data_IF_100437888821
#
_entry.id   IF_100437888821
#
_cell.length_a   1.000
_cell.length_b   1.000
_cell.length_c   1.000
_cell.angle_alpha   90.00
_cell.angle_beta   90.00
_cell.angle_gamma   90.00
#
_symmetry.space_group_name_H-M   'P 1'
#
loop_
_entity.id
_entity.type
_entity.pdbx_description
1 polymer ?
#
# COMPACT_ATOMS: atom_id res chain seq x y z
N UNK A 1 25.58 26.88 27.20
CA UNK A 1 26.80 25.73 26.39
C UNK A 1 27.57 24.42 27.68
N UNK A 2 27.00 24.36 29.06
CA UNK A 2 27.42 23.78 30.20
C UNK A 2 26.02 22.51 29.94
N UNK A 3 25.13 23.51 29.96
CA UNK A 3 23.94 22.79 29.64
C UNK A 3 23.67 21.77 28.74
N UNK A 4 24.05 21.72 27.49
CA UNK A 4 24.35 21.40 26.41
C UNK A 4 24.98 19.98 25.90
N UNK A 5 26.43 20.45 26.86
CA UNK A 5 27.01 19.65 26.75
C UNK A 5 26.94 18.24 27.89
N UNK A 6 26.11 18.32 29.00
CA UNK A 6 25.29 17.25 30.10
C UNK A 6 24.53 16.80 29.16
N UNK A 7 23.56 17.31 28.10
CA UNK A 7 22.41 16.63 27.37
C UNK A 7 23.30 15.58 26.43
N UNK A 8 24.48 15.76 25.81
CA UNK A 8 25.64 14.96 25.57
C UNK A 8 26.34 13.68 25.50
N UNK A 9 26.10 13.40 27.03
CA UNK A 9 26.18 12.36 28.12
C UNK A 9 25.77 11.39 27.45
N UNK A 10 26.44 10.04 26.66
CA UNK A 10 25.59 8.73 25.81
C UNK A 10 24.66 8.59 26.91
N UNK A 11 24.32 8.37 27.77
CA UNK A 11 23.04 7.75 28.76
C UNK A 11 22.11 9.07 28.94
N UNK A 12 22.08 10.23 28.80
CA UNK A 12 20.93 11.35 28.62
C UNK A 12 20.65 11.27 27.04
N UNK A 13 21.80 11.27 26.12
CA UNK A 13 21.24 11.36 24.67
C UNK A 13 19.99 10.29 24.26
N UNK A 14 20.70 9.19 24.81
CA UNK A 14 19.74 7.60 24.47
C UNK A 14 17.90 8.23 25.59
N UNK A 15 18.46 8.97 26.38
CA UNK A 15 16.80 9.81 27.03
C UNK A 15 16.00 10.46 25.87
N UNK A 16 16.96 11.66 25.66
CA UNK A 16 16.39 12.68 24.31
C UNK A 16 16.12 11.91 23.20
N UNK A 17 16.63 11.00 22.60
CA UNK A 17 16.66 10.17 21.35
C UNK A 17 15.10 10.12 21.34
N UNK A 18 14.81 9.00 22.46
CA UNK A 18 13.63 8.07 22.47
C UNK A 18 12.61 9.03 22.64
N UNK A 19 12.03 9.99 23.07
CA UNK A 19 11.12 10.40 23.09
C UNK A 19 10.96 11.61 21.70
N UNK A 20 12.34 11.91 21.02
CA UNK A 20 12.25 12.07 19.86
C UNK A 20 12.15 11.73 18.32
N UNK A 21 12.54 10.38 18.81
CA UNK A 21 12.10 9.42 18.04
C UNK A 21 10.94 8.68 17.85
N UNK A 22 10.37 8.61 18.76
CA UNK A 22 8.68 8.56 19.27
C UNK A 22 8.20 9.48 18.23
N UNK A 23 8.15 10.72 19.09
CA UNK A 23 7.56 11.89 17.69
C UNK A 23 8.06 11.92 16.71
N UNK A 24 8.76 11.83 16.25
CA UNK A 24 9.44 12.28 14.59
C UNK A 24 8.66 11.49 14.16
N UNK A 25 9.29 9.98 14.35
CA UNK A 25 8.85 8.86 13.85
C UNK A 25 8.19 7.66 13.85
N UNK A 26 7.31 7.62 15.16
CA UNK A 26 6.52 6.75 15.60
C UNK A 26 6.99 5.68 16.57
N UNK A 27 9.00 5.78 16.57
CA UNK A 27 9.23 4.57 17.09
C UNK A 27 8.80 4.37 18.51
N UNK A 28 8.30 3.29 19.45
CA UNK A 28 8.68 2.89 20.60
C UNK A 28 9.40 1.94 20.60
N UNK A 29 9.72 1.63 21.76
CA UNK A 29 10.47 0.17 22.49
C UNK A 29 9.46 -1.03 22.07
N UNK A 30 9.97 -2.34 22.70
CA UNK A 30 9.44 -3.55 22.15
C UNK A 30 7.66 -3.81 22.41
N UNK A 31 6.91 -2.54 22.64
CA UNK A 31 5.96 -2.74 23.41
C UNK A 31 4.92 -3.70 22.43
N UNK A 32 4.51 -4.75 22.68
CA UNK A 32 3.34 -5.41 21.95
C UNK A 32 2.16 -4.72 21.92
N UNK A 33 1.43 -4.49 22.98
CA UNK A 33 0.39 -3.49 23.55
C UNK A 33 0.18 -2.30 23.13
N UNK A 34 1.40 -1.60 22.46
CA UNK A 34 1.41 -0.33 21.58
C UNK A 34 1.07 -0.55 20.36
N UNK A 35 1.80 -1.90 19.58
CA UNK A 35 1.21 -1.89 18.13
C UNK A 35 -0.22 -2.74 18.45
N UNK A 36 -0.37 -2.97 19.15
CA UNK A 36 -2.04 -3.52 19.17
C UNK A 36 -2.87 -2.49 18.71
N UNK A 37 -2.83 -1.29 19.66
CA UNK A 37 -3.45 -0.29 20.15
C UNK A 37 -3.41 0.46 18.76
N UNK A 38 -2.13 0.65 17.94
CA UNK A 38 -1.91 1.24 16.79
C UNK A 38 -2.36 0.61 15.36
N UNK A 39 -2.61 -0.93 15.40
CA UNK A 39 -3.44 -1.84 14.57
C UNK A 39 -4.96 -1.34 14.73
N UNK A 40 -5.47 -1.46 15.88
CA UNK A 40 -7.19 -1.59 16.66
C UNK A 40 -7.12 0.26 16.22
N UNK A 41 -6.54 1.47 16.19
CA UNK A 41 -6.66 2.42 15.48
C UNK A 41 -6.96 2.69 13.61
N UNK A 42 -5.36 2.31 13.05
CA UNK A 42 -5.68 2.47 12.21
C UNK A 42 -7.14 1.48 11.22
N UNK A 43 -7.26 0.23 11.98
CA UNK A 43 -8.48 -0.71 11.51
C UNK A 43 -9.79 0.35 11.76
N UNK A 44 -10.09 1.30 12.60
CA UNK A 44 -11.24 1.93 12.83
C UNK A 44 -11.20 3.21 11.61
N UNK A 45 -9.93 4.07 11.25
CA UNK A 45 -9.90 4.69 10.67
C UNK A 45 -10.35 3.95 9.24
N UNK A 46 -10.04 2.55 8.81
CA UNK A 46 -10.34 1.85 7.62
C UNK A 46 -11.50 1.57 7.37
N UNK A 47 -12.33 1.48 8.69
CA UNK A 47 -14.33 1.02 8.65
C UNK A 47 -14.40 2.90 8.43
N UNK A 48 -13.98 3.62 9.13
CA UNK A 48 -14.28 4.75 9.02
C UNK A 48 -13.97 5.96 7.60
N UNK A 49 -13.27 5.77 7.18
CA UNK A 49 -13.22 5.96 5.21
C UNK A 49 -13.80 4.84 4.22
N UNK A 50 -14.35 3.79 5.03
CA UNK A 50 -15.32 3.03 3.71
C UNK A 50 -14.79 2.55 3.10
N UNK A 51 -13.19 2.06 3.58
CA UNK A 51 -12.17 1.36 2.55
C UNK A 51 -12.94 -0.32 2.53
N UNK A 52 -12.91 -0.77 4.11
CA UNK A 52 -14.03 -1.87 4.49
C UNK A 52 -14.99 -1.94 4.55
N UNK A 53 -15.68 -2.84 3.97
CA UNK A 53 -17.27 -2.81 4.35
C UNK A 53 -17.62 -4.01 4.97
N UNK A 54 -16.84 -4.86 4.97
CA UNK A 54 -17.22 -5.92 6.16
C UNK A 54 -16.82 -6.11 7.46
N UNK A 55 -16.65 -5.20 8.48
CA UNK A 55 -16.02 -5.02 9.33
C UNK A 55 -14.58 -4.49 9.95
N UNK A 56 -13.90 -4.31 8.71
CA UNK A 56 -12.52 -4.00 8.69
C UNK A 56 -11.72 -4.98 9.10
N UNK A 57 -10.66 -5.34 9.89
CA UNK A 57 -9.75 -6.66 10.16
C UNK A 57 -10.60 -7.61 10.63
N UNK A 58 -11.73 -7.77 11.12
CA UNK A 58 -13.32 -8.79 11.55
C UNK A 58 -13.40 -9.65 9.92
N UNK A 59 -13.68 -9.26 9.39
CA UNK A 59 -13.87 -9.66 8.07
C UNK A 59 -15.30 -10.37 8.35
N UNK A 60 -16.27 -10.22 8.69
CA UNK A 60 -17.67 -10.84 9.21
C UNK A 60 -17.86 -10.87 8.16
N UNK A 61 -18.00 -11.70 7.25
CA UNK A 61 -18.61 -12.51 5.93
C UNK A 61 -20.37 -12.75 6.51
N UNK A 62 -20.45 -13.28 7.12
CA UNK A 62 -21.56 -13.90 8.23
C UNK A 62 -22.87 -13.35 8.46
N UNK A 63 -22.55 -11.99 8.35
CA UNK A 63 -23.45 -10.74 9.02
C UNK A 63 -23.28 -9.25 7.36
N UNK A 64 -25.08 -9.28 7.51
CA UNK A 64 -25.22 -8.47 6.66
C UNK A 64 -24.72 -6.73 6.77
N UNK A 65 -24.38 -5.84 6.37
CA UNK A 65 -23.43 -5.43 6.16
C UNK A 65 -24.25 -4.09 6.48
N UNK A 66 -24.20 -3.34 7.56
CA UNK A 66 -25.05 -2.68 8.55
C UNK A 66 -25.67 -1.30 7.43
N UNK A 67 -26.97 -0.82 7.35
CA UNK A 67 -27.39 0.66 6.99
C UNK A 67 -26.52 1.45 6.83
N UNK A 68 -25.67 1.73 7.96
CA UNK A 68 -25.08 3.16 7.83
C UNK A 68 -24.25 3.40 6.85
N UNK A 69 -23.18 2.00 7.06
CA UNK A 69 -22.44 1.83 5.93
C UNK A 69 -22.70 1.73 5.05
N UNK A 70 -24.05 1.00 4.39
CA UNK A 70 -24.41 0.70 3.62
C UNK A 70 -24.72 2.35 2.44
N UNK A 71 -25.46 2.57 3.15
CA UNK A 71 -25.72 4.40 3.09
C UNK A 71 -24.56 5.26 2.29
N UNK A 72 -24.09 5.21 3.41
CA UNK A 72 -22.48 6.05 3.65
C UNK A 72 -21.35 4.96 2.13
N UNK A 73 -21.25 4.39 2.10
CA UNK A 73 -20.68 3.80 0.82
C UNK A 73 -21.19 4.58 -0.36
N UNK A 74 -22.88 4.32 -0.83
CA UNK A 74 -23.40 4.85 -1.91
C UNK A 74 -23.55 6.34 -1.92
N UNK A 75 -23.40 6.99 -0.84
CA UNK A 75 -23.09 8.45 -0.85
C UNK A 75 -21.46 8.85 -1.67
N UNK A 76 -20.28 8.00 -0.83
CA UNK A 76 -19.15 8.05 -1.33
C UNK A 76 -19.44 7.57 -2.83
N UNK A 77 -20.10 6.77 -3.80
CA UNK A 77 -19.81 6.00 -4.78
C UNK A 77 -20.77 7.03 -5.90
N UNK A 78 -21.56 7.93 -5.05
CA UNK A 78 -22.52 8.68 -6.08
C UNK A 78 -22.02 10.41 -6.11
N UNK A 79 -20.85 10.42 -5.15
CA UNK A 79 -19.57 11.09 -5.17
C UNK A 79 -18.66 11.32 -6.19
N UNK A 80 -18.43 10.01 -6.36
CA UNK A 80 -17.29 9.96 -7.13
C UNK A 80 -17.66 10.25 -8.57
N UNK A 81 -19.21 9.09 -9.08
CA UNK A 81 -19.62 8.98 -10.28
C UNK A 81 -19.67 10.76 -10.84
N UNK A 82 -20.47 11.38 -9.74
CA UNK A 82 -21.14 13.01 -9.75
C UNK A 82 -20.10 13.34 -10.77
N UNK A 83 -18.78 13.25 -9.71
CA UNK A 83 -17.48 14.45 -10.17
C UNK A 83 -16.99 14.23 -11.87
N UNK A 84 -17.00 12.75 -12.25
CA UNK A 84 -16.96 12.28 -13.21
C UNK A 84 -17.84 12.77 -14.48
N UNK A 85 -18.90 12.33 -14.58
CA UNK A 85 -20.06 13.34 -15.11
C UNK A 85 -19.57 14.85 -15.48
N UNK A 86 -19.99 14.77 -14.37
CA UNK A 86 -19.33 16.73 -14.09
C UNK A 86 -18.15 17.03 -15.05
N UNK A 87 -17.05 16.31 -14.77
CA UNK A 87 -16.23 16.77 -15.79
C UNK A 87 -16.09 16.62 -17.27
N UNK A 88 -16.50 15.53 -17.46
CA UNK A 88 -16.95 14.89 -18.85
C UNK A 88 -18.16 16.21 -19.02
N UNK A 89 -18.92 16.48 -18.76
CA UNK A 89 -19.96 17.58 -18.95
C UNK A 89 -19.21 18.78 -20.02
N UNK A 90 -17.98 19.48 -19.14
CA UNK A 90 -16.97 20.33 -19.17
C UNK A 90 -16.67 19.96 -20.36
N UNK A 91 -15.96 18.93 -21.05
CA UNK A 91 -15.33 18.26 -22.28
C UNK A 91 -16.30 18.57 -23.25
N UNK A 92 -17.68 17.83 -23.19
CA UNK A 92 -18.71 17.65 -24.56
C UNK A 92 -19.66 19.00 -24.63
N UNK A 93 -19.30 20.19 -23.76
CA UNK A 93 -19.64 21.35 -23.85
C UNK A 93 -18.81 22.34 -23.56
N UNK A 94 -18.26 22.72 -24.40
CA UNK A 94 -17.19 24.27 -24.41
C UNK A 94 -18.03 25.14 -24.67
N UNK A 95 -17.83 26.57 -24.04
CA UNK A 95 -18.42 27.48 -24.53
C UNK A 95 -19.85 27.86 -23.89
N UNK A 96 -20.25 26.99 -23.25
CA UNK A 96 -21.89 27.15 -23.09
C UNK A 96 -21.73 27.75 -21.40
N UNK A 97 -22.23 29.10 -21.70
CA UNK A 97 -22.61 29.86 -20.42
C UNK A 97 -23.31 29.34 -19.38
N UNK A 98 -24.57 28.92 -19.98
CA UNK A 98 -25.45 28.40 -18.75
C UNK A 98 -25.05 26.86 -18.03
N UNK A 99 -23.85 26.08 -18.65
CA UNK A 99 -23.29 24.88 -18.40
C UNK A 99 -22.16 25.35 -17.31
N UNK A 100 -21.77 26.05 -17.59
CA UNK A 100 -20.87 26.75 -16.61
C UNK A 100 -21.22 27.56 -15.60
N UNK A 101 -22.19 28.22 -15.57
CA UNK A 101 -22.88 28.83 -14.35
C UNK A 101 -23.17 27.73 -13.45
N UNK A 102 -24.19 26.58 -13.99
CA UNK A 102 -24.30 25.64 -13.05
C UNK A 102 -23.07 24.20 -12.48
N UNK A 103 -22.02 24.43 -13.61
CA UNK A 103 -21.24 22.90 -13.19
C UNK A 103 -20.05 23.91 -12.53
N UNK A 104 -19.91 24.71 -12.26
CA UNK A 104 -19.35 26.29 -11.44
C UNK A 104 -17.53 25.38 -12.07
N UNK A 105 -17.55 25.87 -13.77
CA UNK A 105 -15.89 25.71 -13.93
C UNK A 105 -15.14 26.39 -13.55
N UNK A 106 -13.78 25.05 -13.76
CA UNK A 106 -12.70 25.37 -12.76
C UNK A 106 -11.61 25.82 -13.69
N UNK A 107 -11.71 25.98 -14.34
CA UNK A 107 -10.57 26.27 -15.79
C UNK A 107 -11.40 27.72 -16.50
N UNK A 108 -10.59 28.67 -16.59
CA UNK A 108 -11.07 29.88 -17.75
C UNK A 108 -10.61 29.41 -18.80
N UNK A 109 -11.33 29.66 -20.05
CA UNK A 109 -11.59 29.52 -20.98
C UNK A 109 -10.59 29.77 -22.15
N UNK A 110 -9.69 30.54 -21.44
CA UNK A 110 -8.83 31.46 -22.38
C UNK A 110 -7.13 30.69 -22.45
N UNK A 111 -7.62 29.23 -21.83
CA UNK A 111 -6.75 27.88 -21.73
C UNK A 111 -7.22 26.84 -22.11
N UNK A 112 -7.71 26.51 -23.15
CA UNK A 112 -8.67 25.64 -23.75
C UNK A 112 -7.97 24.04 -23.84
N UNK A 113 -6.76 24.31 -24.44
CA UNK A 113 -6.17 22.93 -24.70
C UNK A 113 -5.65 22.42 -23.22
N UNK A 114 -5.11 23.00 -22.50
CA UNK A 114 -4.48 22.77 -20.91
C UNK A 114 -6.19 22.30 -20.22
N UNK A 115 -6.87 22.94 -20.46
CA UNK A 115 -8.14 22.58 -19.84
C UNK A 115 -8.80 20.97 -19.93
N UNK A 116 -8.99 20.71 -21.62
CA UNK A 116 -9.14 19.91 -21.97
C UNK A 116 -8.43 18.54 -21.75
N UNK A 117 -6.89 18.62 -22.06
CA UNK A 117 -5.38 17.76 -21.14
C UNK A 117 -6.16 17.23 -19.44
N UNK A 118 -6.24 18.63 -18.82
CA UNK A 118 -6.47 18.50 -17.51
C UNK A 118 -7.48 17.68 -17.31
N UNK A 119 -8.84 17.69 -17.91
CA UNK A 119 -10.07 16.79 -17.34
C UNK A 119 -10.37 15.71 -17.88
N UNK A 120 -10.01 15.22 -18.72
CA UNK A 120 -9.38 13.82 -19.69
C UNK A 120 -8.37 13.20 -18.24
N UNK A 121 -6.99 13.69 -18.15
CA UNK A 121 -6.08 13.22 -17.20
C UNK A 121 -6.71 13.03 -15.96
N UNK A 122 -7.93 14.01 -15.11
CA UNK A 122 -8.33 13.54 -13.89
C UNK A 122 -9.32 12.32 -13.92
N UNK A 123 -10.07 12.71 -15.05
CA UNK A 123 -10.93 11.43 -15.43
C UNK A 123 -10.68 9.98 -15.59
N UNK A 124 -9.22 9.91 -16.97
CA UNK A 124 -8.26 8.49 -16.35
C UNK A 124 -8.01 7.99 -15.28
N UNK A 125 -7.40 9.37 -14.07
CA UNK A 125 -6.97 8.85 -12.75
C UNK A 125 -8.47 8.27 -11.62
N UNK A 126 -9.58 9.54 -12.03
CA UNK A 126 -10.33 9.27 -10.95
C UNK A 126 -11.13 7.26 -11.47
N UNK A 127 -11.07 7.09 -12.98
CA UNK A 127 -12.02 6.09 -13.31
C UNK A 127 -10.47 4.79 -12.36
N UNK A 128 -9.33 4.94 -12.65
CA UNK A 128 -8.56 4.11 -12.45
C UNK A 128 -8.62 3.82 -10.66
N UNK A 129 -8.69 5.32 -10.00
CA UNK A 129 -8.82 4.68 -8.55
C UNK A 129 -10.16 4.43 -7.96
N UNK A 130 -11.28 4.55 -8.90
CA UNK A 130 -12.39 3.96 -8.14
C UNK A 130 -12.95 2.29 -8.70
N UNK A 131 -12.20 2.28 -10.00
CA UNK A 131 -12.08 0.83 -9.91
C UNK A 131 -11.23 -0.22 -8.81
N UNK A 132 -10.13 0.34 -8.69
CA UNK A 132 -9.32 -0.06 -7.31
C UNK A 132 -10.11 -0.14 -6.24
N UNK A 133 -11.03 0.82 -6.05
CA UNK A 133 -11.62 0.96 -4.61
C UNK A 133 -12.92 -0.07 -5.07
N UNK A 134 -13.78 0.10 -5.87
CA UNK A 134 -14.61 -1.30 -6.12
C UNK A 134 -14.14 -2.39 -6.35
N UNK A 135 -12.85 -2.72 -7.05
CA UNK A 135 -12.48 -3.90 -6.84
C UNK A 135 -11.64 -4.35 -5.36
N UNK A 136 -11.78 -3.75 -4.72
CA UNK A 136 -11.28 -4.12 -3.02
C UNK A 136 -12.30 -4.37 -2.28
N UNK A 137 -13.57 -4.19 -2.38
CA UNK A 137 -14.90 -4.09 -2.66
C UNK A 137 -15.18 -5.92 -2.75
N UNK A 138 -14.89 -5.88 -3.86
CA UNK A 138 -15.64 -7.09 -4.50
C UNK A 138 -14.56 -8.53 -4.32
N UNK A 139 -13.30 -7.77 -3.92
CA UNK A 139 -12.38 -9.55 -3.17
C UNK A 139 -12.52 -9.23 -2.11
N UNK A 140 -13.05 -8.04 -0.90
CA UNK A 140 -13.50 -8.18 0.66
C UNK A 140 -14.91 -9.05 0.35
N UNK A 141 -15.43 -9.08 -0.60
CA UNK A 141 -17.24 -9.75 -0.44
C UNK A 141 -16.52 -11.34 -0.77
N UNK A 142 -16.00 -11.25 -1.75
CA UNK A 142 -15.59 -13.06 -2.17
C UNK A 142 -14.51 -13.40 -1.36
N UNK A 143 -13.95 -13.02 0.14
CA UNK A 143 -13.56 -13.40 0.59
C UNK A 143 -11.97 -13.38 0.85
N UNK A 144 -11.26 -12.89 -0.26
CA UNK A 144 -9.81 -12.90 -0.79
C UNK A 144 -9.21 -11.91 0.57
N UNK A 145 -9.85 -11.01 1.04
CA UNK A 145 -9.12 -10.38 2.30
C UNK A 145 -9.10 -11.18 3.40
N UNK A 146 -9.78 -12.30 3.78
CA UNK A 146 -9.45 -13.15 4.89
C UNK A 146 -8.01 -13.39 5.25
N UNK A 147 -7.04 -12.97 4.70
CA UNK A 147 -5.39 -13.08 4.66
C UNK A 147 -5.41 -11.75 5.94
N UNK A 148 -6.44 -10.91 5.74
CA UNK A 148 -6.09 -9.51 7.02
C UNK A 148 -6.38 -10.16 8.05
N UNK A 149 -6.87 -10.99 8.42
CA UNK A 149 -7.72 -11.78 9.66
C UNK A 149 -6.33 -12.29 10.38
N UNK A 150 -4.85 -12.22 10.23
CA UNK A 150 -4.13 -12.48 11.14
C UNK A 150 -4.02 -11.38 11.76
N UNK A 151 -3.73 -10.29 11.57
CA UNK A 151 -3.82 -8.72 11.93
C UNK A 151 -5.21 -8.48 13.21
N UNK A 152 -6.24 -8.89 12.83
CA UNK A 152 -6.93 -9.46 14.05
C UNK A 152 -6.37 -10.11 14.71
N UNK A 153 -5.46 -11.66 14.81
CA UNK A 153 -5.53 -12.22 15.34
C UNK A 153 -4.18 -11.45 16.56
N UNK A 154 -3.24 -10.51 15.72
CA UNK A 154 -2.41 -10.31 16.02
C UNK A 154 -2.49 -8.91 17.65
N UNK A 155 -4.08 -8.50 17.34
CA UNK A 155 -4.94 -7.30 17.69
C UNK A 155 -5.49 -7.91 19.28
N UNK A 156 -6.08 -9.41 19.17
CA UNK A 156 -6.26 -10.27 20.22
C UNK A 156 -5.63 -10.77 21.00
N UNK A 157 -4.35 -11.47 20.63
CA UNK A 157 -3.93 -12.25 20.88
C UNK A 157 -2.25 -11.64 21.06
N UNK A 158 -1.78 -10.94 20.58
CA UNK A 158 -0.77 -10.75 20.35
C UNK A 158 0.25 -11.42 19.84
N UNK A 159 1.53 -10.79 19.10
CA UNK A 159 2.48 -11.21 17.93
C UNK A 159 2.58 -12.58 18.54
N UNK A 160 2.84 -12.66 19.46
CA UNK A 160 3.68 -13.80 20.09
C UNK A 160 2.73 -15.05 20.71
N UNK A 161 1.54 -15.04 19.27
CA UNK A 161 0.39 -16.45 19.04
C UNK A 161 1.11 -17.44 18.39
N UNK A 162 1.20 -18.43 18.83
CA UNK A 162 1.26 -19.75 18.79
C UNK A 162 1.10 -20.11 17.50
N UNK A 163 0.17 -19.31 16.74
CA UNK A 163 -0.07 -20.02 14.67
C UNK A 163 1.08 -19.18 14.27
N UNK A 164 1.38 -18.15 14.88
CA UNK A 164 2.30 -16.82 13.75
C UNK A 164 3.82 -17.72 13.64
N UNK A 165 4.17 -19.00 14.98
CA UNK A 165 5.34 -19.68 14.90
C UNK A 165 6.64 -18.23 14.40
N UNK A 166 6.62 -17.64 15.14
CA UNK A 166 7.58 -16.52 15.34
C UNK A 166 8.80 -16.80 16.91
N UNK A 167 9.67 -16.74 16.07
CA UNK A 167 11.05 -16.84 17.48
C UNK A 167 10.56 -15.18 18.35
N UNK A 168 10.87 -15.67 19.60
CA UNK A 168 11.23 -14.26 20.41
C UNK A 168 11.60 -12.88 20.05
N UNK A 169 12.83 -13.08 18.69
CA UNK A 169 13.20 -12.28 18.23
C UNK A 169 12.88 -11.64 16.93
N UNK A 170 12.33 -12.49 16.33
CA UNK A 170 11.30 -12.26 15.13
C UNK A 170 9.80 -11.34 15.71
N UNK A 171 9.67 -11.99 16.57
CA UNK A 171 8.28 -11.22 17.39
C UNK A 171 8.48 -9.96 17.85
N UNK A 172 9.78 -9.87 18.10
CA UNK A 172 9.95 -8.04 18.62
C UNK A 172 10.16 -7.14 17.46
N UNK A 173 11.18 -7.35 16.90
CA UNK A 173 11.20 -7.07 15.34
C UNK A 173 9.76 -6.26 14.92
N UNK A 174 8.88 -7.88 14.03
CA UNK A 174 7.80 -7.54 13.69
C UNK A 174 6.57 -6.28 14.47
N UNK A 175 6.63 -6.62 15.84
CA UNK A 175 6.09 -5.83 16.57
C UNK A 175 6.27 -4.16 16.61
N UNK A 176 7.69 -4.02 16.41
CA UNK A 176 8.23 -2.61 16.56
C UNK A 176 8.46 -2.30 14.96
N UNK A 177 8.64 -3.07 13.89
CA UNK A 177 8.18 -2.80 12.35
C UNK A 177 6.72 -2.37 12.17
N UNK A 178 6.03 -2.97 12.86
CA UNK A 178 4.59 -2.78 12.31
C UNK A 178 3.72 -1.76 13.18
N UNK A 179 4.17 -1.66 14.39
CA UNK A 179 3.83 -0.23 15.16
C UNK A 179 4.64 1.12 13.97
N UNK A 180 5.79 0.49 13.55
CA UNK A 180 6.01 1.99 13.03
C UNK A 180 5.23 2.26 11.63
N UNK A 181 5.09 1.15 10.65
CA UNK A 181 4.26 1.13 9.51
C UNK A 181 2.54 1.65 10.31
N UNK A 182 1.93 1.27 11.10
CA UNK A 182 0.53 1.88 11.52
C UNK A 182 0.49 2.72 11.67
N UNK A 183 1.64 3.73 12.91
CA UNK A 183 1.25 4.99 12.97
C UNK A 183 1.71 6.15 11.88
N UNK A 184 2.64 5.15 11.04
CA UNK A 184 2.91 6.29 10.25
C UNK A 184 1.61 5.91 9.07
N UNK A 185 1.22 5.23 8.83
CA UNK A 185 -0.17 4.89 7.80
C UNK A 185 -1.79 5.65 8.69
N UNK A 186 -1.47 5.90 9.82
CA UNK A 186 -2.69 6.84 10.56
C UNK A 186 -2.42 7.98 10.62
N UNK A 187 -0.93 9.27 10.46
CA UNK A 187 -0.20 9.78 9.74
C UNK A 187 -0.85 10.30 8.83
N UNK A 188 -0.15 9.24 7.32
CA UNK A 188 -0.84 9.54 6.20
C UNK A 188 -2.21 9.79 5.43
N UNK A 189 -3.14 8.61 6.68
CA UNK A 189 -4.84 9.04 6.46
C UNK A 189 -5.45 10.50 6.93
N UNK A 190 -4.64 11.03 7.63
CA UNK A 190 -4.84 12.05 8.32
C UNK A 190 -4.16 12.95 7.15
N UNK A 191 -3.16 12.87 6.65
CA UNK A 191 -2.51 14.26 6.12
C UNK A 191 -3.36 14.13 4.74
N UNK A 192 -3.77 12.78 4.19
CA UNK A 192 -4.81 12.82 2.80
C UNK A 192 -6.14 13.79 3.25
N UNK A 193 -6.54 13.23 4.27
CA UNK A 193 -7.90 14.38 5.03
C UNK A 193 -7.58 15.12 4.93
N UNK A 194 -6.59 16.57 4.80
CA UNK A 194 -6.33 17.83 5.19
C UNK A 194 -5.98 18.24 3.50
N UNK A 195 -4.92 17.28 3.14
CA UNK A 195 -4.50 17.61 2.10
C UNK A 195 -5.94 17.55 0.90
N UNK A 196 -6.75 16.61 0.85
CA UNK A 196 -7.69 16.42 -0.02
C UNK A 196 -8.49 17.81 0.00
N UNK A 197 -8.85 17.95 1.22
CA UNK A 197 -9.74 19.42 1.41
C UNK A 197 -8.78 20.73 1.02
N UNK A 198 -7.57 20.90 1.23
CA UNK A 198 -6.79 22.18 1.31
C UNK A 198 -6.83 22.14 -0.21
N UNK A 199 -6.37 20.97 -0.87
CA UNK A 199 -6.56 20.76 -2.51
C UNK A 199 -7.68 21.43 -3.18
N UNK A 200 -8.52 20.95 -2.94
CA UNK A 200 -9.70 20.89 -3.43
C UNK A 200 -10.29 22.71 -3.55
N UNK A 201 -10.25 22.93 -2.41
CA UNK A 201 -10.07 24.78 -1.85
C UNK A 201 -9.12 25.31 -2.67
N UNK A 202 -8.19 25.03 -2.85
CA UNK A 202 -6.99 25.98 -2.88
C UNK A 202 -7.35 25.98 -4.87
N UNK A 203 -7.65 24.92 -5.51
CA UNK A 203 -7.95 24.83 -6.41
C UNK A 203 -9.15 25.77 -7.43
N UNK A 204 -9.63 25.86 -6.01
CA UNK A 204 -11.66 26.37 -6.63
C UNK A 204 -11.03 28.05 -6.26
N UNK A 205 -9.95 28.32 -5.37
CA UNK A 205 -9.97 29.47 -5.26
C UNK A 205 -9.36 30.37 -6.18
N UNK A 206 -8.35 29.41 -6.74
CA UNK A 206 -6.91 29.50 -7.51
C UNK A 206 -7.48 30.58 -8.63
N UNK A 207 -8.82 30.06 -9.50
CA UNK A 207 -9.32 31.36 -10.49
C UNK A 207 -10.30 32.42 -10.34
N UNK A 208 -9.88 33.42 -11.08
CA UNK A 208 -10.49 35.09 -10.91
C UNK A 208 -12.18 34.58 -10.92
N UNK A 209 -11.77 33.60 -12.20
CA UNK A 209 -14.00 33.30 -12.59
C UNK A 209 -14.98 33.18 -12.11
N UNK A 210 -14.45 32.00 -10.76
CA UNK A 210 -14.75 31.50 -9.31
C UNK A 210 -16.01 32.50 -8.99
N UNK A 211 -14.82 33.83 -8.74
CA UNK A 211 -16.07 35.08 -8.08
C UNK A 211 -16.70 35.82 -8.78
N UNK A 212 -17.58 35.50 -10.61
CA UNK A 212 -18.08 36.34 -11.33
C UNK A 212 -19.44 36.83 -11.34
N UNK A 213 -19.91 35.41 -10.08
CA UNK A 213 -21.18 35.69 -9.95
C UNK A 213 -21.73 35.36 -8.46
N UNK A 214 -22.67 35.28 -7.89
CA UNK A 214 -23.18 34.72 -6.47
C UNK A 214 -23.30 33.55 -6.64
N UNK A 215 -24.37 32.95 -7.86
CA UNK A 215 -24.54 31.89 -8.00
C UNK A 215 -23.64 30.66 -8.36
N UNK A 216 -22.51 31.33 -9.32
CA UNK A 216 -21.22 30.54 -9.08
C UNK A 216 -20.98 30.38 -7.61
N UNK A 217 -20.50 31.30 -7.22
CA UNK A 217 -19.79 30.97 -5.40
C UNK A 217 -20.69 29.53 -4.59
N UNK A 218 -22.28 29.66 -5.13
CA UNK A 218 -22.96 28.96 -4.20
C UNK A 218 -23.08 27.82 -4.56
N UNK A 219 -22.55 27.48 -6.22
CA UNK A 219 -22.25 25.81 -6.95
C UNK A 219 -20.95 25.27 -6.47
N UNK A 220 -20.06 26.43 -6.23
CA UNK A 220 -18.62 25.89 -5.82
C UNK A 220 -18.36 25.77 -4.71
N UNK A 221 -19.22 25.94 -3.39
CA UNK A 221 -19.54 25.37 -2.49
C UNK A 221 -20.13 24.00 -2.26
N UNK A 222 -21.27 24.00 -2.90
CA UNK A 222 -21.38 22.34 -2.82
C UNK A 222 -20.86 21.30 -3.69
N UNK A 223 -19.72 22.19 -5.11
CA UNK A 223 -19.35 21.18 -5.68
C UNK A 223 -17.76 20.40 -4.49
N UNK A 224 -17.26 21.48 -3.66
CA UNK A 224 -16.14 21.48 -3.27
C UNK A 224 -16.37 20.27 -2.22
N UNK A 225 -17.77 20.32 -1.67
CA UNK A 225 -17.88 18.76 -0.62
C UNK A 225 -17.85 17.94 -1.11
N UNK A 226 -18.66 17.50 -2.06
CA UNK A 226 -18.89 16.31 -3.21
C UNK A 226 -17.54 16.06 -3.44
N UNK A 227 -16.89 16.92 -4.26
CA UNK A 227 -15.42 16.42 -4.82
C UNK A 227 -14.20 15.99 -3.39
N UNK A 228 -14.43 16.92 -2.54
CA UNK A 228 -13.86 16.46 -1.40
C UNK A 228 -14.05 15.10 -0.86
N UNK A 229 -15.63 14.27 -0.69
CA UNK A 229 -15.81 12.95 -0.44
C UNK A 229 -15.57 11.64 -1.72
N UNK A 230 -15.70 12.57 -2.78
CA UNK A 230 -15.14 11.68 -3.33
C UNK A 230 -13.50 11.44 -3.71
N UNK A 231 -12.50 12.21 -3.81
CA UNK A 231 -11.47 12.30 -3.19
C UNK A 231 -10.69 11.45 -1.68
N UNK A 232 -11.24 11.61 -0.95
CA UNK A 232 -11.08 11.61 0.03
C UNK A 232 -11.38 9.81 0.24
N UNK A 233 -12.16 8.97 -0.08
CA UNK A 233 -12.95 7.95 -0.43
C UNK A 233 -12.16 7.01 -1.30
N UNK A 234 -11.37 8.11 -2.56
CA UNK A 234 -10.39 7.39 -3.46
C UNK A 234 -8.76 7.06 -2.66
N UNK A 235 -8.58 7.93 -2.51
CA UNK A 235 -6.89 8.21 -1.67
C UNK A 235 -6.88 7.41 -0.33
N UNK A 236 -8.23 7.53 0.52
CA UNK A 236 -7.85 6.35 1.42
C UNK A 236 -7.54 5.14 0.90
N UNK A 237 -8.53 4.40 0.32
CA UNK A 237 -8.57 3.56 -0.38
C UNK A 237 -7.07 3.18 -0.43
N UNK A 238 -6.67 3.86 -1.63
CA UNK A 238 -5.22 3.41 -2.02
C UNK A 238 -4.16 3.23 -0.85
N UNK A 239 -4.00 4.28 0.17
CA UNK A 239 -3.06 4.53 0.81
C UNK A 239 -3.30 3.15 1.94
N UNK A 240 -4.89 2.78 2.31
CA UNK A 240 -5.23 1.62 3.48
C UNK A 240 -4.56 0.32 2.68
N UNK A 241 -4.95 0.23 1.04
CA UNK A 241 -4.59 -0.83 1.06
C UNK A 241 -3.20 -1.73 0.76
N UNK A 242 -2.10 -0.14 0.54
CA UNK A 242 -1.04 -0.65 0.56
C UNK A 242 -0.45 -0.12 1.73
N UNK A 243 -0.73 0.12 2.85
CA UNK A 243 -0.27 -0.44 4.08
C UNK A 243 -0.77 -1.52 4.30
N UNK A 244 -1.60 -2.16 4.05
CA UNK A 244 -2.05 -3.63 4.60
C UNK A 244 -0.98 -4.40 3.96
N UNK A 245 -0.65 -4.59 2.41
CA UNK A 245 -0.02 -5.21 1.79
C UNK A 245 1.39 -5.01 1.76
N UNK A 246 2.16 -3.87 2.22
CA UNK A 246 3.21 -3.73 3.06
C UNK A 246 3.53 -4.54 4.39
N UNK A 247 2.43 -4.28 5.41
CA UNK A 247 2.57 -5.18 6.52
C UNK A 247 2.30 -6.44 6.52
N UNK A 248 2.03 -6.67 5.14
CA UNK A 248 1.68 -8.57 5.18
C UNK A 248 2.75 -8.89 5.02
N UNK A 249 3.10 -8.50 3.68
CA UNK A 249 5.01 -8.54 3.40
C UNK A 249 5.94 -8.57 4.48
N UNK A 250 6.12 -7.69 5.52
CA UNK A 250 6.64 -8.34 6.93
C UNK A 250 6.13 -9.05 7.61
N UNK A 251 4.69 -9.69 7.85
CA UNK A 251 4.85 -10.92 8.52
C UNK A 251 5.32 -12.12 7.83
N UNK A 252 4.88 -12.04 6.36
CA UNK A 252 5.39 -13.38 6.04
C UNK A 252 7.02 -13.25 5.92
N UNK A 253 7.56 -12.25 5.81
CA UNK A 253 9.03 -12.06 5.78
C UNK A 253 9.54 -12.42 7.13
N UNK A 254 9.08 -11.98 8.23
CA UNK A 254 9.41 -12.71 9.82
C UNK A 254 8.88 -13.81 10.29
N UNK A 255 8.12 -14.64 9.11
CA UNK A 255 7.68 -16.00 9.58
C UNK A 255 8.98 -17.09 8.80
N UNK A 256 9.80 -16.34 7.60
CA UNK A 256 10.89 -17.12 7.05
C UNK A 256 11.77 -16.86 8.00
N UNK A 257 12.31 -15.35 8.84
CA UNK A 257 13.20 -14.94 9.65
C UNK A 257 13.30 -15.91 10.79
N UNK A 258 12.62 -16.55 11.30
CA UNK A 258 12.01 -17.30 12.47
C UNK A 258 12.46 -18.53 11.49
N UNK A 259 11.98 -19.19 10.68
CA UNK A 259 12.38 -20.48 10.52
C UNK A 259 14.51 -20.37 10.44
N UNK A 260 14.82 -19.33 9.56
CA UNK A 260 16.10 -19.25 9.09
C UNK A 260 16.81 -19.46 10.73
N UNK A 261 16.50 -18.18 11.95
CA UNK A 261 16.76 -18.59 13.73
C UNK A 261 16.50 -19.93 14.00
N UNK A 262 15.49 -20.59 13.91
CA UNK A 262 15.92 -21.89 14.47
C UNK A 262 16.78 -23.04 13.64
N UNK A 263 16.85 -22.89 12.20
CA UNK A 263 17.23 -23.72 10.99
C UNK A 263 18.90 -23.21 11.76
N UNK A 264 19.03 -22.08 11.96
CA UNK A 264 20.38 -21.96 12.24
C UNK A 264 20.78 -22.72 14.40
N UNK A 265 19.80 -21.90 14.53
CA UNK A 265 19.69 -23.22 16.63
C UNK A 265 20.52 -24.60 16.20
N UNK A 266 19.67 -24.91 15.22
CA UNK A 266 19.84 -26.91 14.97
C UNK A 266 21.66 -26.80 14.54
N UNK A 267 21.44 -26.25 13.39
CA UNK A 267 23.50 -26.43 13.23
C UNK A 267 23.85 -26.25 13.89
N UNK A 268 23.81 -25.67 15.17
CA UNK A 268 24.81 -25.43 16.02
C UNK A 268 25.25 -26.26 17.34
N UNK A 269 24.36 -27.32 17.40
CA UNK A 269 24.11 -28.85 17.87
C UNK A 269 24.05 -29.76 17.13
N UNK A 270 25.63 -30.14 16.61
CA UNK A 270 25.34 -31.60 16.17
C UNK A 270 26.09 -32.69 16.62
N UNK A 271 25.44 -33.58 16.71
CA UNK A 271 25.16 -34.33 15.37
C UNK A 271 23.26 -34.09 15.61
N UNK A 272 22.50 -33.67 14.69
CA UNK A 272 21.25 -33.05 14.27
C UNK A 272 20.40 -34.99 14.10
N UNK A 273 19.09 -34.59 15.73
CA UNK A 273 18.41 -35.96 15.53
C UNK A 273 17.38 -35.50 14.64
N UNK A 274 16.98 -36.88 14.01
CA UNK A 274 15.73 -36.94 13.19
C UNK A 274 14.32 -36.13 13.69
N UNK A 275 14.10 -36.49 14.96
CA UNK A 275 12.99 -35.63 15.29
C UNK A 275 13.04 -34.16 15.33
N UNK A 276 14.18 -33.39 15.50
CA UNK A 276 14.33 -32.11 15.24
C UNK A 276 14.30 -31.73 13.83
N UNK A 277 14.86 -32.60 12.91
CA UNK A 277 14.70 -32.40 11.57
C UNK A 277 13.38 -32.35 11.04
N UNK A 278 12.79 -33.08 11.65
CA UNK A 278 11.09 -33.53 11.17
C UNK A 278 10.45 -32.05 11.65
N UNK A 279 10.68 -31.77 13.08
CA UNK A 279 9.91 -30.38 13.14
C UNK A 279 10.72 -29.29 12.36
N UNK A 280 11.96 -29.06 12.19
CA UNK A 280 11.97 -27.90 10.95
C UNK A 280 11.32 -27.94 9.75
N UNK A 281 11.42 -29.59 9.51
CA UNK A 281 10.76 -29.21 8.10
C UNK A 281 9.32 -29.25 7.81
N UNK A 282 8.54 -29.68 9.10
CA UNK A 282 7.26 -29.51 9.33
C UNK A 282 6.86 -27.66 9.39
N UNK A 283 7.48 -27.46 10.27
CA UNK A 283 7.41 -25.46 10.24
C UNK A 283 7.68 -24.93 8.56
N UNK A 284 8.57 -25.24 8.08
CA UNK A 284 9.12 -24.64 6.74
C UNK A 284 8.07 -24.93 5.62
N UNK A 285 7.34 -26.06 6.07
CA UNK A 285 5.83 -26.92 4.85
C UNK A 285 4.89 -25.69 5.31
N UNK A 286 4.61 -25.53 6.46
CA UNK A 286 3.57 -24.66 7.15
C UNK A 286 3.28 -23.22 6.38
N UNK A 287 4.90 -22.68 6.94
CA UNK A 287 5.07 -21.26 6.20
C UNK A 287 5.11 -21.18 5.38
N UNK A 288 5.28 -21.65 4.34
CA UNK A 288 5.48 -22.52 2.87
C UNK A 288 3.81 -22.13 2.20
N UNK A 289 3.38 -23.23 2.62
CA UNK A 289 1.58 -23.34 2.66
C UNK A 289 0.77 -21.90 2.71
N UNK A 290 1.28 -21.27 4.22
CA UNK A 290 0.55 -20.22 3.92
C UNK A 290 0.73 -18.86 3.37
N UNK A 291 2.04 -18.93 2.93
CA UNK A 291 2.87 -18.15 2.00
C UNK A 291 1.96 -18.05 0.83
N UNK A 292 1.61 -19.13 -0.36
CA UNK A 292 1.20 -19.76 -1.14
C UNK A 292 -0.63 -19.14 -0.76
N UNK A 293 -1.34 -19.63 -0.01
CA UNK A 293 -2.44 -19.14 -0.08
C UNK A 293 -2.61 -17.49 0.02
N UNK A 294 -1.91 -17.35 0.82
CA UNK A 294 -1.77 -15.82 0.86
C UNK A 294 -1.34 -15.42 -0.47
N UNK A 295 -0.24 -15.25 -1.13
CA UNK A 295 -0.09 -15.18 -2.57
C UNK A 295 -1.32 -15.83 -3.45
N UNK A 296 -2.24 -16.54 -3.54
CA UNK A 296 -3.49 -16.80 -4.57
C UNK A 296 -4.34 -15.91 -4.39
N UNK A 297 -4.56 -14.99 -2.62
CA UNK A 297 -5.54 -14.17 -2.43
C UNK A 297 -5.26 -13.04 -3.00
N UNK A 298 -3.73 -12.63 -3.21
CA UNK A 298 -3.75 -10.92 -3.39
C UNK A 298 -2.67 -10.79 -4.80
N UNK A 299 -2.48 -11.91 -5.24
CA UNK A 299 -1.65 -11.82 -6.47
C UNK A 299 -1.93 -10.22 -7.61
N UNK A 300 -3.43 -10.66 -7.95
CA UNK A 300 -4.72 -9.75 -9.03
C UNK A 300 -4.25 -8.58 -8.18
N UNK A 301 -4.39 -7.81 -6.89
CA UNK A 301 -4.64 -7.12 -6.29
C UNK A 301 -3.09 -6.46 -6.53
N UNK A 302 -1.92 -7.13 -6.42
CA UNK A 302 -0.31 -6.73 -6.44
C UNK A 302 -0.81 -6.20 -8.15
N UNK A 303 -0.86 -7.01 -8.72
CA UNK A 303 -0.66 -6.79 -10.55
C UNK A 303 -2.05 -5.41 -10.28
N UNK A 304 -2.53 -5.22 -9.86
CA UNK A 304 -3.90 -4.32 -10.26
C UNK A 304 -2.96 -2.58 -9.82
N UNK A 305 -1.90 -2.62 -8.38
CA UNK A 305 -1.31 -1.87 -7.57
C UNK A 305 0.09 -1.50 -8.38
N UNK A 306 0.95 -2.85 -8.81
CA UNK A 306 1.91 -2.28 -9.72
C UNK A 306 1.38 -2.58 -11.42
N UNK A 307 0.64 -2.83 -12.35
CA UNK A 307 -0.17 -1.90 -13.21
C UNK A 307 -0.76 -1.04 -13.38
N UNK A 308 -1.90 -0.88 -12.59
CA UNK A 308 -3.05 0.22 -12.97
C UNK A 308 -2.32 1.62 -12.21
N UNK A 309 -2.12 1.26 -11.08
CA UNK A 309 -1.71 2.25 -10.72
C UNK A 309 -0.17 2.97 -10.73
N UNK A 310 0.80 2.17 -11.60
CA UNK A 310 1.83 2.50 -11.84
C UNK A 310 1.87 3.52 -13.26
N UNK A 311 0.65 3.01 -14.28
CA UNK A 311 0.43 3.61 -15.06
C UNK A 311 -0.41 5.16 -14.78
N UNK A 312 -0.87 5.27 -14.05
CA UNK A 312 -1.57 6.35 -13.48
C UNK A 312 -0.41 7.41 -13.12
N UNK A 313 0.64 6.82 -12.42
CA UNK A 313 1.52 7.72 -11.89
C UNK A 313 2.57 7.97 -12.49
N UNK A 314 2.70 7.43 -14.08
CA UNK A 314 3.61 7.53 -15.32
C UNK A 314 2.78 8.72 -16.21
N UNK A 315 1.49 8.49 -16.32
CA UNK A 315 0.45 9.65 -16.64
C UNK A 315 0.63 10.99 -16.34
N UNK A 316 0.92 11.20 -14.77
CA UNK A 316 0.90 12.67 -14.21
C UNK A 316 2.22 13.27 -14.38
N UNK A 317 3.26 12.07 -14.28
CA UNK A 317 4.72 12.54 -14.70
C UNK A 317 4.48 13.21 -16.22
N UNK A 318 3.79 12.31 -17.47
CA UNK A 318 4.25 12.53 -18.63
C UNK A 318 3.32 14.18 -19.07
N UNK A 319 2.32 13.91 -18.16
CA UNK A 319 1.47 15.68 -18.63
C UNK A 319 2.01 16.57 -17.92
N UNK A 320 2.45 16.82 -16.67
CA UNK A 320 2.66 17.37 -15.93
C UNK A 320 4.19 17.66 -15.75
N UNK A 321 5.24 17.01 -15.79
CA UNK A 321 6.85 17.32 -16.29
C UNK A 321 7.50 17.19 -17.57
N UNK A 322 6.87 16.77 -18.31
CA UNK A 322 7.57 16.40 -19.72
C UNK A 322 6.56 17.36 -20.85
N UNK A 323 5.45 17.27 -20.10
CA UNK A 323 4.79 18.57 -21.67
C UNK A 323 4.32 19.56 -20.94
N UNK A 324 4.42 19.57 -19.73
CA UNK A 324 4.05 20.72 -18.94
C UNK A 324 2.85 21.58 -19.42
N UNK A 325 1.70 20.43 -19.36
CA UNK A 325 0.34 21.05 -19.61
C UNK A 325 -0.20 21.49 -18.86
N UNK A 326 0.10 21.72 -17.56
CA UNK A 326 -0.66 22.78 -16.53
C UNK A 326 0.02 24.01 -16.03
N UNK A 327 -0.10 25.26 -15.68
CA UNK A 327 -0.04 26.07 -14.57
C UNK A 327 0.80 25.58 -13.32
N UNK A 328 2.33 26.28 -13.79
CA UNK A 328 3.83 25.68 -12.94
C UNK A 328 3.06 25.46 -11.26
N UNK A 329 1.97 25.82 -11.00
CA UNK A 329 1.40 25.26 -8.99
C UNK A 329 1.09 24.21 -8.76
N UNK A 330 0.19 23.69 -10.28
CA UNK A 330 -0.70 22.48 -10.41
C UNK A 330 0.57 21.63 -10.90
N UNK A 331 0.89 21.73 -12.20
CA UNK A 331 2.09 21.12 -12.55
C UNK A 331 3.10 20.41 -11.63
N UNK A 332 3.66 21.42 -10.62
CA UNK A 332 4.69 20.74 -9.19
C UNK A 332 3.41 20.16 -8.54
N UNK A 333 2.62 20.30 -8.11
CA UNK A 333 1.44 19.35 -7.37
C UNK A 333 1.49 17.81 -7.87
N UNK A 334 1.23 17.75 -8.99
CA UNK A 334 0.67 16.54 -9.95
C UNK A 334 2.30 15.92 -9.94
N UNK A 335 3.36 16.37 -10.29
CA UNK A 335 4.41 16.08 -10.83
C UNK A 335 4.98 15.32 -9.06
N UNK A 336 4.68 16.06 -8.30
CA UNK A 336 5.39 15.29 -6.94
C UNK A 336 4.45 14.47 -6.39
N UNK A 337 2.91 14.14 -7.07
CA UNK A 337 1.95 12.72 -6.78
C UNK A 337 2.56 11.78 -7.33
N UNK A 338 2.90 12.35 -8.62
CA UNK A 338 3.26 10.61 -9.46
C UNK A 338 4.64 10.35 -9.19
N UNK A 339 5.61 11.20 -8.76
CA UNK A 339 7.03 10.73 -8.06
C UNK A 339 6.95 10.24 -6.90
N UNK A 340 5.70 10.18 -5.86
CA UNK A 340 5.80 9.43 -4.85
C UNK A 340 5.25 8.01 -5.27
N UNK A 341 4.20 7.82 -5.42
CA UNK A 341 3.12 6.73 -6.24
C UNK A 341 4.58 5.71 -6.83
N UNK A 342 5.56 6.22 -7.24
CA UNK A 342 6.21 5.14 -8.04
C UNK A 342 7.35 5.38 -6.86
N UNK A 343 7.98 6.22 -5.75
CA UNK A 343 8.34 6.03 -5.03
C UNK A 343 7.80 5.20 -3.86
N UNK A 344 6.47 4.85 -3.96
CA UNK A 344 6.12 3.77 -2.95
C UNK A 344 6.27 2.27 -3.47
N UNK A 345 5.65 2.51 -5.08
CA UNK A 345 5.77 1.27 -5.52
C UNK A 345 6.45 0.25 -5.20
N UNK A 346 7.93 1.19 -6.27
CA UNK A 346 9.49 0.64 -6.24
C UNK A 346 9.81 0.11 -4.55
N UNK A 347 9.71 0.83 -3.27
CA UNK A 347 10.02 0.30 -2.13
C UNK A 347 9.45 -0.44 -1.83
N UNK A 348 7.97 -0.64 -1.95
CA UNK A 348 6.86 -1.83 -1.46
C UNK A 348 7.52 -3.24 -2.36
N UNK A 349 8.10 -3.50 -3.84
CA UNK A 349 8.77 -4.25 -4.52
C UNK A 349 9.43 -4.67 -4.05
N UNK A 350 10.77 -4.00 -3.76
CA UNK A 350 12.15 -4.35 -2.72
C UNK A 350 11.78 -5.15 -1.63
N UNK A 351 10.62 -4.28 -0.74
CA UNK A 351 10.66 -4.97 0.39
C UNK A 351 9.68 -6.25 0.28
N UNK A 352 9.08 -6.53 -0.99
CA UNK A 352 8.62 -8.11 -1.24
C UNK A 352 9.31 -8.94 -1.54
N UNK A 353 10.33 -8.21 -2.64
CA UNK A 353 11.24 -9.18 -2.94
C UNK A 353 12.59 -9.72 -1.80
N UNK A 354 12.28 -9.45 -0.46
CA UNK A 354 13.52 -9.64 0.40
C UNK A 354 12.49 -10.67 0.80
N UNK A 355 11.39 -11.14 1.08
CA UNK A 355 11.07 -12.29 0.73
C UNK A 355 11.91 -13.73 0.02
N UNK A 356 11.50 -13.36 -1.50
CA UNK A 356 12.39 -14.44 -2.22
C UNK A 356 13.88 -14.55 -1.91
N UNK A 357 14.73 -13.30 -1.84
CA UNK A 357 15.71 -13.85 -1.17
C UNK A 357 16.15 -14.87 -0.19
N UNK A 358 15.15 -14.01 1.45
CA UNK A 358 15.13 -15.22 2.41
C UNK A 358 14.79 -16.88 2.18
N UNK A 359 13.79 -16.91 1.42
CA UNK A 359 13.16 -17.97 0.85
C UNK A 359 14.79 -19.04 0.39
N UNK A 360 15.40 -18.67 -0.76
CA UNK A 360 16.46 -19.22 -1.51
C UNK A 360 17.63 -19.20 -0.30
N UNK A 361 17.87 -18.49 0.51
CA UNK A 361 18.75 -18.55 1.46
C UNK A 361 18.50 -19.84 2.50
N UNK A 362 17.29 -20.32 2.68
CA UNK A 362 16.67 -21.58 3.51
C UNK A 362 17.21 -22.61 2.98
N UNK A 363 17.26 -22.66 1.29
CA UNK A 363 17.76 -23.65 0.63
C UNK A 363 19.62 -24.18 0.87
N UNK A 364 20.04 -23.28 1.47
CA UNK A 364 21.34 -23.11 1.67
C UNK A 364 21.38 -23.60 2.92
N UNK A 365 20.58 -23.27 3.97
CA UNK A 365 20.73 -23.53 5.31
C UNK A 365 20.48 -25.26 5.48
N UNK A 366 19.25 -25.59 4.40
CA UNK A 366 19.37 -26.82 4.66
C UNK A 366 20.14 -27.90 3.54
N UNK A 367 20.76 -27.41 2.98
CA UNK A 367 22.17 -27.87 2.17
C UNK A 367 23.38 -28.85 3.65
N UNK A 368 23.51 -27.85 3.98
CA UNK A 368 23.81 -27.94 5.59
C UNK A 368 23.43 -29.11 6.76
N UNK A 369 21.94 -28.82 6.77
CA UNK A 369 21.41 -29.60 7.71
C UNK A 369 20.91 -31.00 7.48
N UNK A 370 21.33 -31.14 6.24
CA UNK A 370 20.64 -32.41 5.39
C UNK A 370 22.42 -33.17 5.73
N UNK A 371 23.67 -32.19 5.07
CA UNK A 371 24.65 -32.98 5.28
C UNK A 371 25.16 -33.43 7.17
N UNK A 372 24.58 -32.57 7.98
CA UNK A 372 24.34 -32.75 9.50
C UNK A 372 24.02 -33.93 9.90
N UNK A 373 22.89 -34.19 9.31
CA UNK A 373 21.78 -35.80 9.54
C UNK A 373 23.06 -36.87 9.08
N UNK A 374 24.05 -37.26 10.15
CA UNK A 374 24.44 -38.16 9.58
C UNK A 374 24.03 -39.43 8.90
N UNK A 375 22.37 -39.92 9.59
CA UNK A 375 21.91 -40.77 9.43
C UNK A 375 21.00 -40.78 7.91
N UNK A 376 20.59 -41.88 6.98
CA UNK A 376 19.44 -41.22 6.06
C UNK A 376 18.34 -42.12 7.15
N UNK A 377 17.37 -41.02 6.83
CA UNK A 377 16.20 -41.22 7.33
C UNK A 377 15.22 -40.16 6.39
N UNK A 378 13.90 -40.64 7.09
CA UNK A 378 13.08 -39.79 6.49
C UNK A 378 12.52 -38.54 5.97
N UNK A 379 13.19 -37.74 7.69
CA UNK A 379 12.92 -36.46 7.52
C UNK A 379 14.19 -35.82 6.92
N UNK A 380 14.84 -36.58 6.24
CA UNK A 380 16.10 -36.31 5.23
C UNK A 380 15.24 -36.26 3.36
N UNK A 381 14.61 -37.07 3.44
CA UNK A 381 13.90 -36.96 2.14
C UNK A 381 12.81 -35.90 2.24
N UNK A 382 12.38 -35.80 3.16
CA UNK A 382 11.22 -34.67 3.32
C UNK A 382 12.13 -33.02 3.26
N UNK A 383 13.77 -33.30 3.86
CA UNK A 383 14.13 -31.37 4.05
C UNK A 383 14.73 -31.74 2.29
N UNK A 384 15.08 -32.90 1.33
CA UNK A 384 15.32 -32.58 0.06
C UNK A 384 14.17 -32.01 -0.77
N UNK A 385 12.98 -32.88 -0.59
CA UNK A 385 11.45 -32.59 -1.43
C UNK A 385 11.61 -30.46 -1.23
N UNK A 386 11.87 -29.99 0.12
CA UNK A 386 11.63 -28.83 0.42
C UNK A 386 12.52 -27.91 -0.44
N UNK A 387 13.93 -28.20 -0.85
CA UNK A 387 14.66 -27.54 -1.52
C UNK A 387 14.32 -27.94 -2.84
N UNK A 388 13.97 -28.77 -3.70
CA UNK A 388 12.99 -29.10 -4.61
C UNK A 388 12.13 -27.80 -5.03
N UNK A 389 11.08 -27.73 -3.84
CA UNK A 389 9.89 -26.91 -4.07
C UNK A 389 11.22 -25.28 -4.10
N UNK A 390 12.07 -24.49 -3.11
CA UNK A 390 12.61 -24.12 -3.29
C UNK A 390 13.46 -23.60 -4.51
N UNK A 391 13.95 -24.44 -5.12
CA UNK A 391 14.53 -24.38 -6.30
C UNK A 391 13.05 -24.59 -7.57
N UNK A 392 12.30 -24.79 -7.29
CA UNK A 392 11.13 -24.59 -8.53
C UNK A 392 10.74 -23.37 -8.46
N UNK A 393 10.46 -22.57 -9.78
CA UNK A 393 10.17 -21.20 -10.40
C UNK A 393 8.74 -20.68 -9.61
N UNK A 394 8.34 -21.28 -8.72
CA UNK A 394 7.24 -20.93 -7.70
C UNK A 394 7.00 -20.45 -6.75
N UNK A 395 8.23 -20.21 -5.96
CA UNK A 395 8.40 -19.78 -4.70
C UNK A 395 8.67 -18.55 -4.85
N UNK A 396 7.93 -17.72 -4.54
CA UNK A 396 7.93 -16.13 -4.39
C UNK A 396 6.25 -15.71 -4.17
N UNK A 397 6.36 -14.00 -3.98
CA UNK A 397 5.31 -13.48 -4.08
C UNK A 397 4.76 -12.89 -5.61
N UNK A 398 3.67 -13.54 -6.17
CA UNK A 398 3.47 -13.31 -7.69
C UNK A 398 2.65 -12.02 -8.04
N UNK A 399 3.21 -11.68 -9.03
CA UNK A 399 2.11 -10.37 -9.61
C UNK A 399 0.97 -10.71 -10.91
N UNK A 400 -0.37 -10.96 -10.04
CA UNK A 400 -1.14 -11.48 -11.09
C UNK A 400 -0.60 -12.91 -11.74
N UNK A 401 -0.63 -13.03 -12.90
CA UNK A 401 0.07 -14.15 -13.98
C UNK A 401 1.38 -13.57 -14.83
N UNK A 402 1.96 -12.16 -14.37
CA UNK A 402 2.93 -11.88 -14.72
C UNK A 402 4.50 -12.48 -14.14
N UNK A 403 4.50 -12.38 -13.45
CA UNK A 403 5.92 -13.16 -12.42
C UNK A 403 5.90 -12.98 -10.77
N UNK A 404 7.15 -13.42 -10.30
CA UNK A 404 7.28 -12.70 -9.44
C UNK A 404 7.94 -12.17 -9.05
N UNK A 405 7.77 -11.35 -7.58
CA UNK A 405 8.50 -10.14 -6.94
C UNK A 405 10.05 -10.50 -7.10
N UNK A 406 10.95 -10.67 -7.73
CA UNK A 406 12.61 -10.78 -7.37
C UNK A 406 13.05 -9.16 -7.18
N UNK A 407 14.09 -9.49 -6.71
CA UNK A 407 15.02 -8.15 -6.57
C UNK A 407 15.36 -7.11 -7.88
N UNK A 408 15.56 -8.09 -8.77
CA UNK A 408 15.69 -7.52 -10.48
C UNK A 408 14.52 -7.84 -11.17
N UNK A 409 12.83 -8.12 -10.50
CA UNK A 409 11.75 -6.99 -10.83
C UNK A 409 11.94 -6.15 -10.68
N UNK A 410 12.47 -5.81 -8.96
CA UNK A 410 11.87 -4.00 -8.63
C UNK A 410 12.95 -3.33 -9.52
N UNK A 411 14.35 -3.28 -10.53
CA UNK A 411 15.00 -2.65 -10.88
C UNK A 411 13.87 -2.53 -12.51
N UNK A 412 13.79 -3.81 -12.90
CA UNK A 412 13.23 -3.70 -13.86
C UNK A 412 12.10 -2.96 -14.10
N UNK A 413 11.03 -2.74 -12.65
CA UNK A 413 9.99 -2.26 -12.94
C UNK A 413 10.41 -0.41 -13.22
N UNK A 414 11.23 -0.12 -12.66
CA UNK A 414 11.75 1.15 -12.57
C UNK A 414 12.13 1.44 -14.05
N UNK A 415 12.80 1.00 -15.07
CA UNK A 415 12.94 0.40 -16.10
C UNK A 415 11.86 0.60 -16.92
N UNK A 416 10.90 -0.14 -17.18
CA UNK A 416 9.89 -0.23 -17.63
C UNK A 416 8.89 1.52 -17.74
N UNK A 417 8.66 1.53 -16.47
CA UNK A 417 7.77 3.20 -16.52
C UNK A 417 8.67 3.78 -17.18
N UNK A 418 10.29 4.30 -16.91
CA UNK A 418 11.08 5.07 -17.63
C UNK A 418 10.60 4.76 -19.29
N UNK A 419 10.75 3.54 -19.83
CA UNK A 419 10.80 3.16 -20.88
C UNK A 419 9.47 3.53 -21.60
N UNK A 420 8.21 3.17 -20.85
CA UNK A 420 6.74 3.32 -21.22
C UNK A 420 6.80 5.29 -21.29
N UNK A 421 6.99 5.92 -20.16
CA UNK A 421 6.98 7.39 -20.40
C UNK A 421 7.66 7.65 -21.77
N UNK A 422 8.91 7.49 -21.85
CA UNK A 422 9.80 7.76 -22.91
C UNK A 422 9.35 7.59 -24.63
N UNK A 423 8.23 6.09 -24.52
CA UNK A 423 7.63 5.44 -25.29
C UNK A 423 6.95 6.50 -25.89
N UNK A 424 5.84 6.83 -24.55
CA UNK A 424 4.97 7.72 -24.97
C UNK A 424 5.09 9.35 -25.43
N UNK A 425 6.02 9.64 -24.83
CA UNK A 425 7.26 10.88 -25.38
C UNK A 425 7.26 11.17 -26.55
N UNK A 426 8.27 10.38 -27.63
CA UNK A 426 8.44 10.08 -28.63
C UNK A 426 7.26 9.71 -29.56
N UNK A 427 6.48 9.04 -29.27
CA UNK A 427 5.51 8.53 -29.90
C UNK A 427 4.31 9.89 -30.39
N UNK A 428 3.72 10.56 -29.10
CA UNK A 428 3.05 11.96 -29.04
C UNK A 428 4.20 12.82 -30.01
N UNK A 429 5.28 13.36 -29.71
CA UNK A 429 6.36 14.44 -29.75
C UNK A 429 6.07 13.83 -31.64
N UNK A 430 6.05 13.05 -32.17
CA UNK A 430 6.10 12.35 -33.63
C UNK A 430 4.80 12.72 -34.32
N UNK A 431 3.14 12.94 -33.35
CA UNK A 431 2.45 13.04 -33.61
C UNK A 431 1.90 14.50 -34.01
N UNK A 432 2.58 15.43 -33.15
CA UNK A 432 2.99 16.76 -32.96
C UNK A 432 3.54 17.52 -34.23
#
# INVERSE_FOLDING_TARGET
MIEMIEKLKPSNFRRYLKPFLYKLIGWTGESDTETRKALARFDYLNQLFLVSLCGGLKQEYDKPITRKVWIANWIARISVIYTVIRMSLFLYYPGNDEIDLYLANLIPEDVQPMKSAFLILTNIIFAILFALREYIHYIERAGYLTAFRAFLNIRIHGVSHAPFMLTKRCSQLFSKVCHLLMINAIRILIFVCTYTLSYTLILRLYFSATYSTKLHVFFMILHIIIETVALLALFSALANIGTYCWTLALLITSGIDSVIDQIKYCLNKPPLSQVELKQINERVILVFNYVDQLNRQINYLLLFLDGLIAVAGDLLLLFSLIFNLFPDFISKIITFGGILIHFFLVIGNYWASRYYVKVLSVHGYYTKLVLNTQTICSARFKALEIQERINGNKTGIAIGDFGLITPEFALIFILENINFIMLLTCNINSLL
#
